data_IF_201612457690
#
_entry.id   IF_201612457690
#
_cell.length_a   1.000
_cell.length_b   1.000
_cell.length_c   1.000
_cell.angle_alpha   90.00
_cell.angle_beta   90.00
_cell.angle_gamma   90.00
#
_symmetry.space_group_name_H-M   'P 1'
#
loop_
_entity.id
_entity.type
_entity.pdbx_description
1 polymer ?
#
# COMPACT_ATOMS: atom_id res chain seq x y z
N UNK A 1 -13.65 54.44 5.72
CA UNK A 1 -14.16 54.11 4.56
C UNK A 1 -14.06 52.83 4.59
N UNK A 2 -15.63 51.94 4.40
CA UNK A 2 -15.28 50.66 4.03
C UNK A 2 -14.57 49.72 2.74
N UNK A 3 -14.51 48.84 2.60
CA UNK A 3 -14.40 48.33 1.61
C UNK A 3 -15.33 48.07 0.56
N UNK A 4 -15.13 47.91 -0.71
CA UNK A 4 -16.39 47.70 -1.87
C UNK A 4 -15.59 46.17 -2.28
N UNK A 5 -14.93 45.74 -2.27
CA UNK A 5 -14.63 44.32 -2.45
C UNK A 5 -15.70 43.16 -2.30
N UNK A 6 -16.07 42.37 -2.58
CA UNK A 6 -16.81 41.47 -2.81
C UNK A 6 -15.98 39.75 -3.41
N UNK A 7 -15.51 39.85 -1.65
CA UNK A 7 -14.39 37.84 -2.55
C UNK A 7 -15.46 36.51 -3.09
N UNK A 8 -15.21 36.27 -3.91
CA UNK A 8 -16.18 35.35 -3.83
C UNK A 8 -15.17 33.56 -3.49
N UNK A 9 -16.06 32.95 -3.30
CA UNK A 9 -15.24 31.74 -2.61
C UNK A 9 -16.18 30.58 -3.51
N UNK A 10 -15.48 29.67 -4.18
CA UNK A 10 -15.71 28.91 -4.71
C UNK A 10 -15.78 27.44 -4.09
N UNK A 11 -17.17 26.59 -4.52
CA UNK A 11 -17.28 25.57 -3.67
C UNK A 11 -16.05 24.59 -4.33
N UNK A 12 -16.17 23.31 -2.86
CA UNK A 12 -15.44 22.13 -3.23
C UNK A 12 -16.30 20.85 -2.82
N UNK A 13 -16.37 20.11 -4.47
CA UNK A 13 -17.35 19.32 -4.23
C UNK A 13 -16.83 18.28 -3.45
N UNK A 14 -17.65 17.14 -3.36
CA UNK A 14 -17.03 15.54 -2.63
C UNK A 14 -16.49 14.89 -4.12
N UNK A 15 -16.65 15.22 -4.90
CA UNK A 15 -16.40 14.56 -5.79
C UNK A 15 -15.03 15.38 -7.43
N UNK A 16 -14.54 16.34 -6.29
CA UNK A 16 -13.59 16.92 -6.59
C UNK A 16 -12.15 16.27 -7.42
N UNK A 17 -12.24 15.43 -6.64
CA UNK A 17 -10.54 13.93 -7.25
C UNK A 17 -10.96 13.60 -8.49
N UNK A 18 -12.20 13.73 -8.75
CA UNK A 18 -12.83 12.62 -10.35
C UNK A 18 -12.23 13.94 -11.43
N UNK A 19 -11.86 14.74 -11.13
CA UNK A 19 -11.65 16.14 -12.18
C UNK A 19 -10.53 15.85 -12.95
N UNK A 20 -9.28 15.27 -12.47
CA UNK A 20 -7.71 15.43 -12.67
C UNK A 20 -7.37 13.96 -12.10
N UNK A 21 -6.42 12.93 -13.74
CA UNK A 21 -6.04 11.87 -13.51
C UNK A 21 -5.41 11.76 -12.18
N UNK A 22 -4.22 12.98 -12.01
CA UNK A 22 -3.36 13.22 -11.07
C UNK A 22 -4.24 12.62 -9.05
N UNK A 23 -5.65 13.05 -9.43
CA UNK A 23 -5.91 13.10 -8.16
C UNK A 23 -6.68 12.08 -8.44
N UNK A 24 -7.58 10.97 -9.29
CA UNK A 24 -7.20 9.90 -9.58
C UNK A 24 -6.89 8.82 -8.65
N UNK A 25 -5.38 9.46 -9.34
CA UNK A 25 -4.23 8.13 -8.81
C UNK A 25 -4.18 8.56 -7.28
N UNK A 26 -3.99 9.89 -6.92
CA UNK A 26 -4.32 9.68 -5.38
C UNK A 26 -4.93 9.20 -4.59
N UNK A 27 -6.17 9.39 -5.10
CA UNK A 27 -7.78 8.19 -4.05
C UNK A 27 -6.95 6.61 -4.12
N UNK A 28 -6.41 6.63 -5.45
CA UNK A 28 -6.21 5.21 -5.75
C UNK A 28 -4.94 4.45 -4.60
N UNK A 29 -3.94 5.84 -4.89
CA UNK A 29 -2.80 5.58 -3.69
C UNK A 29 -3.45 4.87 -2.35
N UNK A 30 -4.32 6.39 -1.81
CA UNK A 30 -5.28 5.70 -0.85
C UNK A 30 -6.07 4.51 -0.35
N UNK A 31 -6.92 3.95 -1.18
CA UNK A 31 -8.06 3.53 -1.00
C UNK A 31 -6.50 1.68 -1.28
N UNK A 32 -5.40 1.52 -1.49
CA UNK A 32 -4.54 0.63 -0.84
C UNK A 32 -4.77 0.11 0.52
N UNK A 33 -5.21 1.01 0.98
CA UNK A 33 -5.10 0.74 2.65
C UNK A 33 -6.78 -0.11 2.94
N UNK A 34 -7.40 0.35 2.05
CA UNK A 34 -8.95 -1.24 1.97
C UNK A 34 -8.00 -2.53 2.06
N UNK A 35 -7.32 -2.88 1.37
CA UNK A 35 -6.63 -3.98 0.97
C UNK A 35 -5.90 -4.38 1.92
N UNK A 36 -5.45 -3.44 2.12
CA UNK A 36 -4.30 -3.60 3.49
C UNK A 36 -4.51 -4.02 4.89
N UNK A 37 -5.94 -3.73 5.04
CA UNK A 37 -6.70 -3.64 6.49
C UNK A 37 -7.55 -5.40 6.11
N UNK A 38 -8.19 -5.28 5.07
CA UNK A 38 -8.72 -6.48 4.63
C UNK A 38 -7.45 -8.22 4.71
N UNK A 39 -6.57 -7.80 4.35
CA UNK A 39 -5.27 -8.89 4.26
C UNK A 39 -4.89 -9.38 6.01
N UNK A 40 -5.26 -8.09 6.34
CA UNK A 40 -4.86 -7.91 7.96
C UNK A 40 -5.65 -8.76 9.21
N UNK A 41 -6.98 -8.32 8.38
CA UNK A 41 -8.37 -9.48 9.06
C UNK A 41 -8.26 -10.97 8.70
N UNK A 42 -7.76 -11.24 7.25
CA UNK A 42 -7.46 -12.41 7.08
C UNK A 42 -6.34 -12.84 8.02
N UNK A 43 -5.39 -12.74 8.24
CA UNK A 43 -4.16 -13.40 8.80
C UNK A 43 -4.89 -12.99 10.35
N UNK A 44 -5.67 -12.56 10.92
CA UNK A 44 -6.55 -12.46 12.50
C UNK A 44 -7.30 -14.30 12.22
N UNK A 45 -7.98 -14.47 11.39
CA UNK A 45 -8.91 -15.25 11.04
C UNK A 45 -8.07 -16.32 10.97
N UNK A 46 -6.75 -16.69 10.22
CA UNK A 46 -5.65 -17.50 10.27
C UNK A 46 -5.31 -17.87 11.34
N UNK A 47 -4.67 -16.99 12.14
CA UNK A 47 -3.81 -17.22 13.42
C UNK A 47 -4.68 -17.46 14.49
N UNK A 48 -6.37 -17.24 14.65
CA UNK A 48 -7.04 -18.29 15.58
C UNK A 48 -7.53 -19.43 15.20
N UNK A 49 -8.00 -19.76 14.07
CA UNK A 49 -7.93 -21.13 13.35
C UNK A 49 -6.84 -21.84 13.31
N UNK A 50 -5.94 -21.42 13.22
CA UNK A 50 -4.37 -22.15 13.63
C UNK A 50 -4.45 -22.76 15.29
N UNK A 51 -4.65 -21.62 16.15
CA UNK A 51 -4.54 -22.18 17.37
C UNK A 51 -5.70 -23.24 17.88
N UNK A 52 -7.19 -23.17 16.67
CA UNK A 52 -8.12 -23.84 17.17
C UNK A 52 -8.16 -24.93 16.51
N UNK A 53 -6.72 -25.44 16.40
CA UNK A 53 -6.55 -27.12 15.83
C UNK A 53 -6.64 -27.01 13.93
N UNK A 54 -6.03 -28.44 13.49
CA UNK A 54 -6.29 -28.49 12.21
C UNK A 54 -7.80 -28.77 11.58
N UNK A 55 -8.77 -29.12 11.80
CA UNK A 55 -10.12 -28.84 11.56
C UNK A 55 -10.75 -27.21 11.24
N UNK A 56 -10.53 -26.32 12.27
CA UNK A 56 -10.26 -25.14 12.14
C UNK A 56 -9.67 -24.68 10.87
N UNK A 57 -8.20 -24.96 11.14
CA UNK A 57 -6.88 -24.84 10.01
C UNK A 57 -7.20 -24.91 8.43
N UNK A 58 -7.82 -26.14 8.22
CA UNK A 58 -8.49 -26.91 6.73
C UNK A 58 -9.66 -26.02 6.41
N UNK A 59 -10.70 -25.26 7.34
CA UNK A 59 -11.88 -24.58 6.85
C UNK A 59 -11.08 -23.15 6.66
N UNK A 60 -9.98 -23.20 6.94
CA UNK A 60 -9.76 -21.76 6.32
C UNK A 60 -8.92 -21.57 5.53
N UNK A 61 -8.20 -22.61 5.33
CA UNK A 61 -7.62 -22.91 3.79
C UNK A 61 -8.78 -23.37 2.82
N UNK A 62 -9.93 -24.00 3.11
CA UNK A 62 -10.62 -24.38 2.29
C UNK A 62 -11.33 -22.83 1.83
N UNK A 63 -11.42 -21.61 2.81
CA UNK A 63 -12.20 -20.33 2.17
C UNK A 63 -11.07 -19.75 1.65
N UNK A 64 -9.77 -19.89 1.61
CA UNK A 64 -8.85 -19.45 0.87
C UNK A 64 -9.02 -19.76 -0.70
N UNK A 65 -9.09 -20.98 -0.47
CA UNK A 65 -9.24 -21.61 -2.15
C UNK A 65 -10.95 -21.75 -2.80
N UNK A 66 -11.65 -20.76 -2.27
CA UNK A 66 -12.60 -20.14 -2.59
C UNK A 66 -12.10 -18.76 -3.93
N UNK A 67 -12.75 -19.22 -5.09
CA UNK A 67 -12.39 -18.40 -6.20
C UNK A 67 -12.65 -17.29 -6.08
N UNK A 68 -13.36 -16.80 -5.68
CA UNK A 68 -14.04 -15.07 -4.96
C UNK A 68 -12.34 -14.62 -4.22
N UNK A 69 -12.22 -15.12 -3.13
CA UNK A 69 -11.23 -14.88 -2.23
C UNK A 69 -10.02 -15.02 -2.80
N UNK A 70 -9.70 -15.67 -3.80
CA UNK A 70 -8.44 -16.05 -4.93
C UNK A 70 -8.28 -14.31 -5.55
N UNK A 71 -9.81 -14.08 -6.26
CA UNK A 71 -9.66 -12.51 -7.14
C UNK A 71 -9.13 -11.76 -5.73
N UNK A 72 -10.21 -11.95 -4.58
CA UNK A 72 -10.02 -10.79 -4.02
C UNK A 72 -8.18 -10.49 -3.44
N UNK A 73 -7.72 -11.40 -3.28
CA UNK A 73 -6.28 -11.23 -2.65
C UNK A 73 -5.23 -11.22 -3.72
N UNK A 74 -5.70 -11.54 -5.19
CA UNK A 74 -5.07 -11.12 -5.96
C UNK A 74 -4.89 -9.59 -6.18
N UNK A 75 -6.45 -8.89 -6.30
CA UNK A 75 -6.58 -7.40 -5.86
C UNK A 75 -5.59 -6.52 -4.99
N UNK A 76 -5.72 -7.24 -3.59
CA UNK A 76 -4.60 -7.76 -2.73
C UNK A 76 -3.37 -6.98 -2.71
N UNK A 77 -2.66 -8.06 -3.19
CA UNK A 77 -1.63 -8.52 -4.14
C UNK A 77 -1.07 -6.72 -4.97
N UNK A 78 -2.19 -6.69 -5.73
CA UNK A 78 -1.90 -5.68 -6.76
C UNK A 78 -1.61 -4.71 -5.73
N UNK A 79 -2.82 -3.99 -5.19
CA UNK A 79 -2.41 -3.08 -4.15
C UNK A 79 -1.15 -2.46 -3.14
N UNK A 80 -0.86 -3.69 -2.78
CA UNK A 80 0.40 -3.73 -1.96
C UNK A 80 1.74 -3.23 -2.79
N UNK A 81 1.67 -4.24 -4.05
CA UNK A 81 2.43 -3.67 -5.17
C UNK A 81 2.58 -1.67 -5.34
N UNK A 82 1.18 -1.77 -5.18
CA UNK A 82 1.19 -0.21 -5.67
C UNK A 82 1.47 0.75 -4.48
N UNK A 83 1.06 0.33 -3.11
CA UNK A 83 1.57 0.71 -2.18
C UNK A 83 3.08 1.00 -1.91
N UNK A 84 3.69 -0.20 -2.27
CA UNK A 84 5.56 -0.54 -1.70
C UNK A 84 6.20 0.76 -3.10
N UNK A 85 5.34 0.80 -4.51
CA UNK A 85 5.65 1.28 -5.52
C UNK A 85 5.69 2.96 -4.80
N UNK A 86 4.44 3.68 -4.56
CA UNK A 86 4.41 5.39 -4.29
C UNK A 86 4.96 5.25 -2.83
N UNK A 87 5.24 4.37 -1.90
CA UNK A 87 5.62 4.45 -0.80
C UNK A 87 7.49 4.79 -0.78
N UNK A 88 8.05 4.04 -1.59
CA UNK A 88 9.03 4.07 -1.95
C UNK A 88 9.91 5.25 -2.99
N UNK A 89 8.76 5.73 -3.83
CA UNK A 89 9.03 7.38 -4.47
C UNK A 89 8.45 8.34 -3.63
N UNK A 90 7.64 7.92 -2.47
CA UNK A 90 7.70 9.69 -1.75
C UNK A 90 8.14 9.59 -0.55
N UNK A 91 8.97 8.13 0.29
CA UNK A 91 10.01 8.32 1.49
C UNK A 91 11.21 9.65 1.62
N UNK A 92 11.34 8.88 0.47
CA UNK A 92 12.64 10.05 0.17
C UNK A 92 12.31 11.29 0.51
N UNK A 93 11.60 11.81 0.01
CA UNK A 93 11.44 13.40 -0.33
C UNK A 93 11.62 13.53 1.53
N UNK A 94 11.19 13.00 2.78
CA UNK A 94 11.27 13.20 3.92
C UNK A 94 12.69 13.23 4.49
N UNK A 95 13.82 12.97 3.19
CA UNK A 95 15.51 12.81 3.78
C UNK A 95 16.13 14.48 2.97
N UNK A 96 17.04 15.24 3.83
CA UNK A 96 17.74 16.16 2.94
C UNK A 96 19.28 15.59 3.34
N UNK A 97 19.69 14.83 2.44
CA UNK A 97 21.12 14.59 2.64
C UNK A 97 22.01 15.29 1.94
N UNK A 98 22.89 15.78 2.17
CA UNK A 98 23.71 16.78 1.05
C UNK A 98 25.20 15.70 0.67
N UNK A 99 25.94 15.40 -0.30
CA UNK A 99 26.73 14.73 -0.86
C UNK A 99 27.76 15.37 -1.51
N UNK A 100 28.80 15.57 -1.69
CA UNK A 100 29.57 16.83 -2.07
C UNK A 100 29.02 17.99 -2.77
N UNK A 101 28.51 18.64 -1.41
CA UNK A 101 27.48 19.62 -1.47
C UNK A 101 26.53 20.14 -2.49
N UNK A 102 26.01 19.19 -2.85
CA UNK A 102 24.65 18.77 -3.86
C UNK A 102 23.69 17.91 -2.79
N UNK A 103 22.68 18.57 -3.02
CA UNK A 103 21.60 17.75 -2.41
C UNK A 103 21.38 16.56 -3.36
N UNK A 104 21.71 15.37 -2.62
CA UNK A 104 21.00 13.98 -3.14
C UNK A 104 19.52 13.77 -3.96
N UNK A 105 19.39 12.97 -4.89
CA UNK A 105 18.00 13.14 -5.46
C UNK A 105 18.03 11.64 -4.60
N UNK A 106 16.23 11.69 -5.39
CA UNK A 106 15.67 10.55 -4.30
C UNK A 106 15.77 9.07 -5.01
N UNK A 107 16.77 8.77 -5.67
CA UNK A 107 17.01 7.76 -6.49
C UNK A 107 17.73 6.45 -6.27
N UNK A 108 18.58 7.01 -5.38
CA UNK A 108 19.92 6.13 -4.36
C UNK A 108 18.88 5.23 -3.22
N UNK A 109 17.85 6.38 -2.78
CA UNK A 109 17.18 5.61 -1.43
C UNK A 109 16.04 4.69 -2.17
N UNK A 110 15.69 4.70 -3.29
CA UNK A 110 14.17 4.02 -3.86
C UNK A 110 15.55 2.71 -4.35
N UNK A 111 16.44 3.07 -5.15
CA UNK A 111 16.94 2.16 -5.54
C UNK A 111 17.39 0.46 -3.84
N UNK A 112 17.72 1.36 -3.04
CA UNK A 112 17.89 0.60 -1.84
C UNK A 112 16.98 0.06 -1.34
N UNK A 113 15.69 0.20 -1.80
CA UNK A 113 14.34 0.23 -0.61
C UNK A 113 13.86 -0.93 -1.54
N UNK A 114 14.33 -0.87 -2.58
CA UNK A 114 13.62 -1.91 -3.87
C UNK A 114 14.69 -3.29 -3.56
N UNK A 115 16.01 -3.09 -3.22
CA UNK A 115 17.03 -4.04 -3.19
C UNK A 115 16.72 -4.85 -2.04
N UNK A 116 16.30 -3.96 -1.17
CA UNK A 116 15.98 -4.71 0.28
C UNK A 116 14.34 -5.66 0.22
N UNK A 117 13.66 -4.79 -0.62
CA UNK A 117 12.35 -5.54 -0.56
C UNK A 117 12.38 -7.33 -1.30
N UNK A 118 13.11 -6.77 -2.13
CA UNK A 118 13.73 -7.77 -3.38
C UNK A 118 14.72 -8.89 -2.70
N UNK A 119 15.92 -8.63 -1.47
CA UNK A 119 16.20 -9.20 -0.43
C UNK A 119 15.32 -10.49 0.37
N UNK A 120 14.38 -9.43 1.10
CA UNK A 120 13.14 -9.67 1.71
C UNK A 120 11.98 -11.30 1.53
N UNK A 121 11.88 -10.87 0.16
CA UNK A 121 10.99 -11.39 -0.53
C UNK A 121 11.47 -12.70 -0.92
N UNK A 122 12.74 -12.68 -1.09
CA UNK A 122 13.92 -14.30 -2.02
C UNK A 122 13.82 -14.55 -0.04
N UNK A 123 14.38 -14.31 1.12
CA UNK A 123 14.57 -14.89 2.28
C UNK A 123 13.37 -15.30 2.59
N UNK A 124 12.65 -14.69 2.69
CA UNK A 124 10.61 -15.28 3.32
C UNK A 124 10.20 -16.28 2.04
N UNK A 125 10.67 -16.71 1.09
CA UNK A 125 10.54 -17.34 -0.06
C UNK A 125 10.85 -19.34 0.00
N UNK A 126 12.19 -18.80 0.51
CA UNK A 126 13.27 -19.39 0.96
C UNK A 126 12.98 -20.28 2.25
N UNK A 127 12.96 -19.44 3.11
CA UNK A 127 12.42 -20.17 4.71
C UNK A 127 11.27 -20.65 4.53
N UNK A 128 10.38 -20.24 3.68
CA UNK A 128 8.91 -20.82 3.86
C UNK A 128 8.64 -21.75 3.05
N UNK A 129 9.30 -22.17 2.28
CA UNK A 129 9.22 -23.34 1.29
C UNK A 129 10.06 -24.69 1.78
N UNK A 130 11.44 -24.07 1.96
CA UNK A 130 12.98 -25.16 2.15
C UNK A 130 13.39 -25.50 3.50
N UNK A 131 12.72 -24.16 4.27
CA UNK A 131 13.20 -24.76 5.76
C UNK A 131 11.88 -25.27 6.99
#
# INVERSE_FOLDING_TARGET
MTTKRKPYVRPMTSTWWKKLPFYRFYMLREGTAVPAVWFSIELIFGLFALKNGPESWAGFVDFLQNPVIVIINLITLAAALLHTKTWFELAPKAANIIVKDEKMGPEPIIKSLWAVTVVATIVILFVALYW
#
